data_IF_663924926164
#
_entry.id   IF_663924926164
#
_cell.length_a   1.000
_cell.length_b   1.000
_cell.length_c   1.000
_cell.angle_alpha   90.00
_cell.angle_beta   90.00
_cell.angle_gamma   90.00
#
_symmetry.space_group_name_H-M   'P 1'
#
loop_
_entity.id
_entity.type
_entity.pdbx_description
1 polymer ?
#
# COMPACT_ATOMS: atom_id res chain seq x y z
N UNK A 1 13.25 -42.18 3.24
CA UNK A 1 14.00 -40.96 2.75
C UNK A 1 13.35 -39.61 3.28
N UNK A 2 14.30 -38.61 3.81
CA UNK A 2 13.97 -37.42 4.46
C UNK A 2 13.16 -36.68 4.15
N UNK A 3 12.18 -35.98 4.73
CA UNK A 3 10.79 -35.39 4.42
C UNK A 3 11.34 -34.03 3.78
N UNK A 4 11.34 -33.46 2.94
CA UNK A 4 11.78 -32.45 2.71
C UNK A 4 11.57 -31.21 3.75
N UNK A 5 11.87 -30.37 3.98
CA UNK A 5 11.19 -28.64 4.48
C UNK A 5 10.20 -28.11 3.77
N UNK A 6 9.14 -27.84 4.96
CA UNK A 6 7.69 -27.05 3.89
C UNK A 6 8.40 -25.68 3.61
N UNK A 7 8.36 -25.13 2.47
CA UNK A 7 8.80 -23.78 2.39
C UNK A 7 8.06 -22.89 3.02
N UNK A 8 8.15 -21.99 3.70
CA UNK A 8 7.75 -20.95 4.36
C UNK A 8 7.67 -19.25 3.49
N UNK A 9 6.82 -18.72 3.10
CA UNK A 9 6.55 -17.15 2.64
C UNK A 9 5.58 -16.34 3.73
N UNK A 10 5.59 -15.05 2.94
CA UNK A 10 4.65 -14.34 3.62
C UNK A 10 3.63 -13.19 2.42
N UNK A 11 2.73 -13.01 3.02
CA UNK A 11 1.64 -12.17 2.11
C UNK A 11 2.18 -11.04 1.86
N UNK A 12 3.12 -10.73 1.79
CA UNK A 12 3.89 -9.46 1.15
C UNK A 12 3.48 -8.32 1.96
N UNK A 13 2.71 -8.06 1.95
CA UNK A 13 2.53 -6.87 3.45
C UNK A 13 2.77 -6.74 4.75
N UNK A 14 3.77 -5.69 4.88
CA UNK A 14 4.19 -5.54 6.72
C UNK A 14 3.82 -4.13 6.53
N UNK A 15 3.85 -3.76 8.10
CA UNK A 15 2.98 -2.57 8.75
C UNK A 15 4.66 -1.51 8.42
N UNK A 16 3.98 -0.31 8.16
CA UNK A 16 5.13 0.92 7.44
C UNK A 16 6.35 1.51 8.39
N UNK A 17 7.36 1.14 8.63
CA UNK A 17 8.31 1.55 9.04
C UNK A 17 8.39 2.95 9.30
N UNK A 18 8.28 3.39 10.59
CA UNK A 18 7.99 5.59 11.42
C UNK A 18 8.81 5.98 10.12
N UNK A 19 9.63 6.01 9.47
CA UNK A 19 10.74 6.73 8.72
C UNK A 19 10.41 6.82 7.46
N UNK A 20 9.71 6.15 6.61
CA UNK A 20 8.32 5.89 5.87
C UNK A 20 7.42 7.33 5.46
N UNK A 21 7.71 7.80 4.61
CA UNK A 21 6.74 9.16 4.31
C UNK A 21 5.37 8.99 3.86
N UNK A 22 5.03 7.65 3.58
CA UNK A 22 3.44 6.55 3.36
C UNK A 22 3.18 6.20 4.14
N UNK A 23 2.37 5.93 4.65
CA UNK A 23 1.14 5.19 5.80
C UNK A 23 0.37 4.15 5.32
N UNK A 24 0.37 2.99 5.84
CA UNK A 24 -0.63 2.28 5.64
C UNK A 24 -2.24 2.83 5.61
N UNK A 25 -3.49 2.15 4.46
CA UNK A 25 -4.32 2.31 4.64
C UNK A 25 -4.98 1.91 5.67
N UNK A 26 -4.72 0.62 6.32
CA UNK A 26 -4.96 0.04 7.84
C UNK A 26 -4.51 0.54 9.03
N UNK A 27 -3.23 1.67 8.65
CA UNK A 27 -2.97 2.65 9.64
C UNK A 27 -4.24 3.76 10.12
N UNK A 28 -4.65 3.92 8.94
CA UNK A 28 -5.43 5.39 9.03
C UNK A 28 -6.77 4.88 10.16
N UNK A 29 -7.13 3.48 9.78
CA UNK A 29 -8.45 2.75 10.24
C UNK A 29 -8.48 2.61 11.62
N UNK A 30 -6.68 1.80 11.91
CA UNK A 30 -6.36 1.39 13.36
C UNK A 30 -6.70 3.07 14.48
N UNK A 31 -5.82 3.87 14.05
CA UNK A 31 -6.05 5.51 14.83
C UNK A 31 -6.97 6.09 14.46
N UNK A 32 -8.15 5.97 13.55
CA UNK A 32 -9.28 6.66 13.26
C UNK A 32 -10.99 5.88 13.74
N UNK A 33 -10.79 4.30 13.35
CA UNK A 33 -11.90 4.00 13.51
C UNK A 33 -12.57 3.52 12.30
N UNK A 34 -12.06 4.20 10.83
CA UNK A 34 -12.71 3.47 10.08
C UNK A 34 -11.70 3.45 8.43
N UNK A 35 -12.38 2.60 7.76
CA UNK A 35 -11.56 2.41 6.91
C UNK A 35 -11.94 3.26 5.24
N UNK A 36 -12.77 4.07 5.79
CA UNK A 36 -14.05 4.37 4.76
C UNK A 36 -12.98 5.93 4.21
N UNK A 37 -12.29 6.04 4.78
CA UNK A 37 -11.30 7.94 4.72
C UNK A 37 -10.68 7.85 3.51
N UNK A 38 -11.31 8.84 2.57
CA UNK A 38 -10.20 9.12 1.11
C UNK A 38 -9.22 9.66 1.75
N UNK A 39 -9.27 9.80 2.89
CA UNK A 39 -8.09 10.94 3.89
C UNK A 39 -6.22 10.11 2.91
N UNK A 40 -6.38 8.32 3.15
CA UNK A 40 -5.63 8.26 2.10
C UNK A 40 -4.82 8.31 1.14
N UNK A 41 -5.76 8.28 0.10
CA UNK A 41 -5.90 8.51 -1.30
C UNK A 41 -5.41 9.77 -1.61
N UNK A 42 -5.99 11.20 -0.39
CA UNK A 42 -5.65 12.21 -1.13
C UNK A 42 -4.13 12.47 -0.22
N UNK A 43 -3.81 12.01 0.71
CA UNK A 43 -2.85 12.43 1.64
C UNK A 43 -1.59 11.75 0.56
N UNK A 44 -1.69 10.84 -0.31
CA UNK A 44 -0.45 10.01 -0.97
C UNK A 44 -0.53 10.55 -2.59
N UNK A 45 -1.63 11.33 -2.86
CA UNK A 45 -1.64 11.81 -3.93
C UNK A 45 -1.13 13.64 -3.83
N UNK A 46 -0.98 14.10 -2.73
CA UNK A 46 -0.29 15.21 -2.53
C UNK A 46 1.09 14.69 -2.12
N UNK A 47 1.44 13.86 -1.29
CA UNK A 47 2.76 13.61 -1.08
C UNK A 47 3.65 13.43 -2.44
N UNK A 48 3.16 12.21 -3.43
CA UNK A 48 3.52 12.10 -4.78
C UNK A 48 3.65 13.60 -6.22
N UNK A 49 2.88 14.33 -5.72
CA UNK A 49 3.14 15.38 -6.12
C UNK A 49 4.45 16.37 -5.58
N UNK A 50 4.14 16.13 -4.67
CA UNK A 50 5.30 17.31 -4.13
C UNK A 50 6.78 16.62 -3.61
N UNK A 51 7.15 15.65 -3.53
CA UNK A 51 8.38 14.84 -3.36
C UNK A 51 8.34 14.01 -4.40
N UNK A 52 9.86 13.75 -5.15
CA UNK A 52 10.45 13.70 -6.35
C UNK A 52 11.28 12.15 -6.15
N UNK A 53 12.30 11.59 -4.56
CA UNK A 53 13.07 11.44 -4.39
C UNK A 53 13.03 10.84 -3.33
N UNK A 54 12.15 9.80 -2.81
CA UNK A 54 12.70 9.19 -1.35
C UNK A 54 13.03 7.62 -1.64
N UNK A 55 13.28 7.44 -2.98
CA UNK A 55 14.24 6.01 -2.98
C UNK A 55 15.43 5.30 -2.30
N UNK A 56 15.97 6.05 -1.61
CA UNK A 56 16.63 5.80 -0.40
C UNK A 56 15.93 4.98 0.37
N UNK A 57 14.71 5.97 0.63
CA UNK A 57 13.87 5.39 2.14
C UNK A 57 13.39 4.15 1.55
N UNK A 58 12.96 3.74 0.54
CA UNK A 58 12.14 2.65 -0.10
C UNK A 58 13.08 1.75 0.03
N UNK A 59 14.47 1.65 -0.44
CA UNK A 59 14.98 0.62 -0.36
C UNK A 59 16.07 0.26 0.89
N UNK A 60 16.36 1.45 1.71
CA UNK A 60 16.48 0.67 2.84
C UNK A 60 15.03 -0.13 3.99
N UNK A 61 13.77 0.19 3.64
CA UNK A 61 12.90 -0.22 4.00
C UNK A 61 12.70 -1.85 3.80
N UNK A 62 12.86 -1.61 2.40
CA UNK A 62 12.87 -3.50 1.84
C UNK A 62 14.03 -4.35 2.28
N UNK A 63 15.05 -3.57 2.82
CA UNK A 63 16.56 -4.18 3.06
C UNK A 63 15.86 -4.69 4.50
N UNK A 64 15.60 -4.03 5.39
CA UNK A 64 15.25 -3.91 7.11
C UNK A 64 13.93 -5.34 6.71
N UNK A 65 13.02 -5.23 6.01
CA UNK A 65 11.94 -6.37 5.59
C UNK A 65 12.80 -7.77 5.29
N UNK A 66 13.03 -7.60 4.28
CA UNK A 66 13.81 -9.03 3.87
C UNK A 66 14.82 -9.76 5.08
N UNK A 67 15.34 -8.64 5.79
CA UNK A 67 16.78 -8.62 7.03
C UNK A 67 15.48 -9.43 7.75
N UNK A 68 14.19 -9.08 8.11
CA UNK A 68 13.59 -9.84 8.99
C UNK A 68 12.64 -10.70 9.05
N UNK A 69 12.57 -11.05 8.04
CA UNK A 69 11.89 -12.21 7.29
C UNK A 69 13.28 -13.38 7.77
N UNK A 70 14.00 -12.88 6.95
CA UNK A 70 15.50 -14.25 7.30
C UNK A 70 15.65 -14.75 8.56
N UNK A 71 15.30 -13.30 9.18
CA UNK A 71 15.92 -13.69 11.01
C UNK A 71 14.60 -14.45 11.22
N UNK A 72 13.49 -14.94 10.63
CA UNK A 72 12.49 -15.29 10.91
C UNK A 72 12.18 -16.58 10.38
N UNK A 73 13.54 -17.23 10.12
CA UNK A 73 13.28 -18.50 8.88
C UNK A 73 12.53 -18.39 8.09
N UNK A 74 12.37 -17.29 7.28
CA UNK A 74 10.96 -17.09 5.88
C UNK A 74 12.03 -17.85 4.70
N UNK A 75 11.57 -18.97 3.79
CA UNK A 75 12.37 -19.29 2.80
C UNK A 75 12.26 -18.34 1.85
N UNK A 76 10.87 -17.59 1.69
CA UNK A 76 10.71 -16.93 0.27
C UNK A 76 10.87 -15.57 0.95
N UNK A 77 11.69 -14.77 1.37
CA UNK A 77 11.21 -13.28 1.62
C UNK A 77 10.72 -12.41 0.63
N UNK A 78 9.45 -10.83 1.20
CA UNK A 78 8.98 -10.07 0.45
C UNK A 78 9.86 -8.66 0.83
N UNK A 79 9.66 -7.62 -0.21
CA UNK A 79 10.30 -6.35 0.34
C UNK A 79 8.94 -5.91 1.02
N UNK A 80 8.37 -6.71 1.69
CA UNK A 80 6.93 -5.99 2.65
C UNK A 80 6.23 -4.84 1.73
N UNK A 81 6.03 -4.52 0.80
CA UNK A 81 5.53 -3.74 -0.11
C UNK A 81 5.61 -2.51 0.37
N UNK A 82 6.75 -1.86 1.09
CA UNK A 82 7.04 -0.90 2.01
C UNK A 82 6.63 0.52 0.87
N UNK A 83 7.12 0.49 -0.30
CA UNK A 83 6.62 1.76 -1.41
C UNK A 83 5.36 1.60 -1.54
N UNK A 84 4.30 0.79 -1.20
CA UNK A 84 2.47 0.88 -1.82
C UNK A 84 1.83 1.27 -0.76
N UNK A 85 1.31 2.11 -0.58
CA UNK A 85 0.31 2.72 0.06
C UNK A 85 -0.93 1.92 0.11
N UNK A 86 -1.09 1.90 -1.26
CA UNK A 86 -2.68 0.90 -1.03
C UNK A 86 -2.43 -0.17 -2.66
N UNK A 87 -2.69 -1.42 -2.11
CA UNK A 87 -2.76 -2.44 -2.97
C UNK A 87 -3.26 -2.50 -4.89
N UNK A 88 -4.45 -1.67 -4.64
CA UNK A 88 -4.83 -1.03 -5.98
C UNK A 88 -4.71 0.21 -6.49
N UNK A 89 -4.53 1.16 -5.69
CA UNK A 89 -4.66 2.35 -6.10
C UNK A 89 -2.78 2.61 -6.84
N UNK A 90 -2.23 2.50 -6.23
CA UNK A 90 -0.61 2.26 -6.32
C UNK A 90 -0.75 1.91 -7.82
N UNK A 91 -1.28 0.89 -8.34
CA UNK A 91 -1.45 0.41 -9.44
C UNK A 91 -1.85 1.14 -10.59
N UNK A 92 -3.19 1.92 -10.48
CA UNK A 92 -4.20 2.57 -10.89
C UNK A 92 -3.44 4.08 -11.21
N UNK A 93 -2.51 4.52 -10.23
CA UNK A 93 -1.76 5.67 -10.19
C UNK A 93 -0.70 5.60 -11.68
N UNK A 94 -0.59 4.74 -12.17
CA UNK A 94 0.82 4.58 -13.29
C UNK A 94 -0.23 4.00 -14.87
N UNK A 95 -1.61 3.95 -14.77
CA UNK A 95 -2.25 3.84 -15.68
C UNK A 95 -2.93 4.81 -16.72
N UNK A 96 -2.84 5.65 -17.75
CA UNK A 96 -3.44 6.80 -18.07
C UNK A 96 -4.64 6.22 -17.85
N UNK A 97 -5.98 7.77 -17.89
CA UNK A 97 -6.97 7.56 -17.72
C UNK A 97 -7.49 7.44 -16.29
N UNK A 98 -6.94 7.59 -15.35
CA UNK A 98 -7.19 7.58 -13.59
C UNK A 98 -7.13 8.44 -13.34
N UNK A 99 -8.04 9.17 -12.68
CA UNK A 99 -8.37 10.62 -12.01
C UNK A 99 -8.23 9.84 -10.44
N UNK A 100 -6.99 10.20 -9.81
CA UNK A 100 -7.20 10.50 -7.97
C UNK A 100 -6.80 11.84 -7.39
N UNK A 101 -6.95 12.78 -8.49
CA UNK A 101 -7.05 14.00 -7.69
C UNK A 101 -8.03 14.49 -7.14
N UNK A 102 -9.52 13.99 -8.54
CA UNK A 102 -11.21 14.55 -8.25
C UNK A 102 -11.53 13.06 -8.31
N UNK A 103 -11.43 12.92 -6.97
CA UNK A 103 -12.54 11.37 -6.10
C UNK A 103 -13.85 11.68 -6.80
N UNK A 104 -14.57 10.55 -6.67
CA UNK A 104 -15.75 10.21 -6.62
C UNK A 104 -16.67 9.60 -5.92
N UNK A 105 -17.52 10.31 -5.43
CA UNK A 105 -18.12 9.95 -4.02
C UNK A 105 -18.55 8.44 -4.53
N UNK A 106 -18.86 7.17 -3.73
CA UNK A 106 -19.48 5.71 -4.13
C UNK A 106 -19.92 5.38 -3.04
N UNK A 107 -21.36 4.89 -3.22
CA UNK A 107 -21.68 3.99 -2.29
C UNK A 107 -21.64 2.60 -2.58
N UNK A 108 -21.77 1.87 -1.95
CA UNK A 108 -21.27 0.59 -2.14
C UNK A 108 -21.87 -1.06 -1.36
N UNK A 109 -21.82 -2.02 -2.00
CA UNK A 109 -22.65 -2.96 -0.59
C UNK A 109 -23.57 -2.72 -0.15
N UNK A 110 -24.28 -2.08 -1.32
CA UNK A 110 -26.10 -1.84 -0.92
C UNK A 110 -26.56 -1.02 0.46
N UNK A 111 -25.28 0.19 0.16
CA UNK A 111 -25.39 1.59 1.49
C UNK A 111 -24.91 1.20 3.03
N UNK A 112 -23.83 -0.16 2.66
CA UNK A 112 -23.33 -0.66 3.88
C UNK A 112 -21.83 0.22 3.68
N UNK A 113 -21.19 0.85 2.68
CA UNK A 113 -19.74 1.11 2.85
C UNK A 113 -20.11 2.72 1.55
N UNK A 114 -19.58 3.80 2.38
CA UNK A 114 -19.83 4.77 1.11
C UNK A 114 -18.03 5.39 1.60
N UNK A 115 -17.87 5.78 0.58
CA UNK A 115 -16.29 6.85 0.62
C UNK A 115 -16.58 7.25 -1.19
N UNK A 116 -14.72 8.27 -0.73
CA UNK A 116 -15.14 9.03 -2.14
C UNK A 116 -13.38 7.92 -2.75
N UNK A 117 -13.33 7.44 -4.12
CA UNK A 117 -12.30 6.75 -4.70
C UNK A 117 -11.78 7.37 -6.12
N UNK A 118 -10.63 6.74 -6.64
CA UNK A 118 -10.81 7.37 -8.09
C UNK A 118 -11.44 6.72 -9.09
N UNK A 119 -11.02 7.68 -9.98
CA UNK A 119 -12.29 7.66 -10.58
C UNK A 119 -11.40 7.42 -12.99
N UNK A 120 -11.92 6.80 -13.79
CA UNK A 120 -11.36 6.51 -14.97
C UNK A 120 -12.67 7.90 -15.71
N UNK A 121 -11.51 8.24 -16.21
CA UNK A 121 -11.96 9.57 -17.12
C UNK A 121 -11.65 9.45 -18.59
N UNK A 122 -10.93 8.44 -18.50
CA UNK A 122 -11.20 8.12 -19.97
C UNK A 122 -10.05 6.93 -20.46
N UNK A 123 -10.23 6.56 -22.09
CA UNK A 123 -9.52 5.06 -22.09
C UNK A 123 -8.47 4.61 -21.71
N UNK A 124 -7.90 3.60 -20.97
CA UNK A 124 -6.78 2.87 -20.14
C UNK A 124 -6.42 2.27 -21.47
#
# INVERSE_FOLDING_TARGET
>A
MARSKLQTTTICYFPKLDFLPIRDWFDAARRKGSMNSPKKTTNFTNYSETNTDDEALYIRAAEQMISLQIKASVDIPTDGKVRKENYIHYHCRHLNGFDSQQLEHRVLRDGAYETDLPVIRSQI
#
